data_IF_150944479208
#
_entry.id   IF_150944479208
#
_cell.length_a   1.000
_cell.length_b   1.000
_cell.length_c   1.000
_cell.angle_alpha   90.00
_cell.angle_beta   90.00
_cell.angle_gamma   90.00
#
_symmetry.space_group_name_H-M   'P 1'
#
loop_
_entity.id
_entity.type
_entity.pdbx_description
1 polymer ?
#
# COMPACT_ATOMS: atom_id res chain seq x y z
N UNK A 1 63.57 30.58 -12.78
CA UNK A 1 62.78 30.12 -14.03
C UNK A 1 63.33 28.61 -13.98
N UNK A 2 61.90 27.78 -13.92
CA UNK A 2 61.16 26.55 -13.50
C UNK A 2 62.24 25.39 -13.76
N UNK A 3 61.91 24.66 -12.57
CA UNK A 3 62.15 22.86 -12.86
C UNK A 3 60.63 22.23 -13.20
N UNK A 4 61.17 21.46 -14.38
CA UNK A 4 60.37 20.09 -14.77
C UNK A 4 59.59 19.76 -15.56
N UNK A 5 60.09 18.30 -16.01
CA UNK A 5 59.34 17.78 -16.85
C UNK A 5 58.04 17.90 -18.43
N UNK A 6 59.12 17.30 -18.97
CA UNK A 6 58.06 16.34 -20.19
C UNK A 6 59.02 15.58 -20.99
N UNK A 7 58.48 13.83 -20.66
CA UNK A 7 58.74 13.27 -21.66
C UNK A 7 57.70 12.52 -22.35
N UNK A 8 57.28 12.26 -23.51
CA UNK A 8 56.35 11.59 -24.32
C UNK A 8 56.54 10.40 -24.62
N UNK A 9 55.54 9.23 -24.62
CA UNK A 9 55.45 8.48 -26.13
C UNK A 9 54.40 7.68 -25.99
N UNK A 10 53.75 7.60 -27.18
CA UNK A 10 52.29 6.45 -26.91
C UNK A 10 52.66 5.04 -27.68
N UNK A 11 51.93 4.27 -26.67
CA UNK A 11 51.37 3.18 -27.36
C UNK A 11 50.09 2.62 -27.17
N UNK A 12 49.66 2.74 -28.23
CA UNK A 12 48.30 1.53 -28.64
C UNK A 12 48.35 -0.04 -28.19
N UNK A 13 47.55 -0.37 -27.42
CA UNK A 13 47.61 -1.69 -27.60
C UNK A 13 45.97 -2.79 -27.30
N UNK A 14 46.28 -3.59 -28.18
CA UNK A 14 44.76 -4.04 -29.08
C UNK A 14 43.81 -5.26 -28.07
N UNK A 15 42.48 -4.93 -28.71
CA UNK A 15 41.67 -5.57 -27.60
C UNK A 15 41.70 -7.05 -28.04
N UNK A 16 41.67 -8.37 -27.08
CA UNK A 16 41.74 -9.70 -27.28
C UNK A 16 40.95 -10.13 -26.09
N UNK A 17 39.91 -10.91 -26.53
CA UNK A 17 38.60 -11.46 -26.01
C UNK A 17 38.70 -12.90 -24.79
N UNK A 18 37.59 -12.45 -24.25
CA UNK A 18 37.45 -13.80 -23.21
C UNK A 18 38.30 -15.27 -22.95
N UNK A 19 38.35 -15.68 -21.83
CA UNK A 19 38.00 -16.77 -20.93
C UNK A 19 37.59 -16.80 -20.02
N UNK A 20 36.44 -17.28 -19.81
CA UNK A 20 35.72 -17.23 -18.34
C UNK A 20 36.25 -18.59 -17.61
N UNK A 21 36.97 -18.29 -16.10
CA UNK A 21 37.33 -18.99 -15.26
C UNK A 21 36.31 -20.54 -14.75
N UNK A 22 36.60 -21.67 -15.09
CA UNK A 22 35.43 -22.90 -14.36
C UNK A 22 35.23 -23.25 -13.50
N UNK A 23 36.53 -22.09 -12.37
CA UNK A 23 36.89 -22.88 -10.77
C UNK A 23 36.37 -21.80 -9.69
N UNK A 24 35.53 -20.76 -10.33
CA UNK A 24 34.68 -20.20 -9.45
C UNK A 24 33.32 -20.89 -8.97
N UNK A 25 32.44 -21.69 -9.84
CA UNK A 25 31.69 -22.34 -10.27
C UNK A 25 30.99 -23.18 -9.75
N UNK A 26 32.32 -24.46 -9.61
CA UNK A 26 31.86 -25.08 -8.62
C UNK A 26 32.21 -25.36 -7.12
N UNK A 27 32.70 -24.01 -6.38
CA UNK A 27 31.92 -23.97 -5.35
C UNK A 27 31.14 -23.30 -4.93
N UNK A 28 30.30 -22.77 -5.65
CA UNK A 28 28.48 -22.16 -5.29
C UNK A 28 27.73 -23.84 -5.69
N UNK A 29 28.27 -24.79 -6.34
CA UNK A 29 27.37 -26.03 -6.57
C UNK A 29 27.49 -27.40 -5.41
N UNK A 30 28.43 -26.93 -4.95
CA UNK A 30 28.52 -27.94 -3.73
C UNK A 30 27.77 -27.16 -2.39
N UNK A 31 27.63 -26.00 -2.17
CA UNK A 31 26.81 -25.63 -1.28
C UNK A 31 25.31 -25.66 -1.29
N UNK A 32 24.70 -26.05 -2.62
CA UNK A 32 23.50 -26.36 -2.47
C UNK A 32 23.02 -27.64 -2.25
N UNK A 33 24.33 -28.89 -2.45
CA UNK A 33 23.50 -29.87 -2.12
C UNK A 33 23.90 -30.69 -1.06
N UNK A 34 24.42 -29.92 0.24
CA UNK A 34 24.49 -30.36 1.80
C UNK A 34 23.61 -30.14 2.73
N UNK A 35 22.33 -29.29 1.82
CA UNK A 35 21.13 -29.14 3.09
C UNK A 35 19.75 -30.54 2.53
N UNK A 36 19.98 -31.36 2.16
CA UNK A 36 19.11 -32.32 2.01
C UNK A 36 19.60 -33.53 2.94
N UNK A 37 20.64 -33.39 3.99
CA UNK A 37 20.69 -34.44 4.74
C UNK A 37 20.68 -34.42 6.11
N UNK A 38 20.39 -33.28 7.10
CA UNK A 38 20.49 -32.98 8.37
C UNK A 38 18.90 -33.03 8.28
N UNK A 39 18.05 -33.50 7.90
CA UNK A 39 16.71 -34.34 8.35
C UNK A 39 17.33 -35.80 9.25
N UNK A 40 17.49 -35.93 10.16
CA UNK A 40 17.64 -37.02 11.60
C UNK A 40 17.93 -36.37 12.98
N UNK A 41 16.75 -36.27 13.36
CA UNK A 41 17.23 -36.51 14.92
C UNK A 41 17.57 -35.33 15.66
N UNK A 42 16.36 -34.30 16.35
CA UNK A 42 16.30 -34.00 17.23
C UNK A 42 15.11 -34.03 17.69
N UNK A 43 14.03 -34.61 18.40
CA UNK A 43 12.45 -34.71 19.13
C UNK A 43 12.65 -33.65 20.55
N UNK A 44 12.53 -32.11 19.99
CA UNK A 44 11.74 -31.54 21.58
C UNK A 44 10.60 -30.51 21.01
N UNK A 45 9.54 -31.17 20.86
CA UNK A 45 7.65 -30.54 21.04
C UNK A 45 7.44 -29.37 20.52
N UNK A 46 7.61 -29.39 19.32
CA UNK A 46 6.22 -28.89 18.55
C UNK A 46 4.76 -28.91 18.60
N UNK A 47 4.22 -28.22 19.42
CA UNK A 47 3.07 -28.10 19.82
C UNK A 47 2.44 -28.05 18.40
N UNK A 48 1.98 -29.23 17.94
CA UNK A 48 0.62 -29.42 16.35
C UNK A 48 0.04 -28.67 17.30
N UNK A 49 -0.65 -27.45 16.36
CA UNK A 49 -1.73 -27.07 16.31
C UNK A 49 -2.58 -28.00 15.65
N UNK A 50 -3.70 -29.02 17.23
CA UNK A 50 -4.97 -29.06 16.44
C UNK A 50 -5.47 -28.54 15.91
N UNK A 51 -5.49 -28.07 14.76
CA UNK A 51 -7.13 -27.51 13.96
C UNK A 51 -8.06 -28.02 14.34
N UNK A 52 -8.90 -28.13 15.16
CA UNK A 52 -10.19 -28.71 16.34
C UNK A 52 -11.02 -28.73 14.61
N UNK A 53 -11.66 -29.90 14.17
CA UNK A 53 -12.47 -29.95 12.71
C UNK A 53 -14.27 -28.93 13.14
N UNK A 54 -14.18 -28.10 14.13
CA UNK A 54 -15.18 -27.39 14.25
C UNK A 54 -14.75 -26.11 13.54
N UNK A 55 -15.62 -25.34 13.28
CA UNK A 55 -15.78 -23.79 12.31
C UNK A 55 -15.40 -23.11 13.48
N UNK A 56 -14.06 -22.28 13.56
CA UNK A 56 -14.45 -21.61 14.97
C UNK A 56 -14.65 -20.29 15.10
N UNK A 57 -15.40 -20.12 15.99
CA UNK A 57 -16.67 -19.20 16.76
C UNK A 57 -16.54 -17.72 15.52
N UNK A 58 -17.95 -17.41 15.53
CA UNK A 58 -17.97 -15.87 15.04
C UNK A 58 -18.43 -15.34 15.91
N UNK A 59 -17.54 -14.01 15.66
CA UNK A 59 -17.20 -12.41 16.41
C UNK A 59 -18.06 -11.88 15.59
N UNK A 60 -18.54 -10.93 15.98
CA UNK A 60 -19.52 -10.08 15.71
C UNK A 60 -18.86 -8.44 15.62
N UNK A 61 -18.63 -7.31 14.26
CA UNK A 61 -17.82 -6.53 14.72
C UNK A 61 -18.98 -5.58 14.20
N UNK A 62 -18.91 -4.38 15.13
CA UNK A 62 -20.08 -2.95 14.94
C UNK A 62 -19.11 -1.98 14.50
N UNK A 63 -19.27 -1.21 13.16
CA UNK A 63 -17.97 -0.65 12.47
C UNK A 63 -18.80 0.82 12.08
N UNK A 64 -17.92 1.81 12.40
CA UNK A 64 -18.32 3.42 11.98
C UNK A 64 -19.44 3.65 12.65
N UNK A 65 -19.90 4.78 12.51
CA UNK A 65 -21.12 5.68 12.91
C UNK A 65 -22.47 5.11 12.90
N UNK A 66 -22.70 4.59 11.78
CA UNK A 66 -23.65 3.91 11.45
C UNK A 66 -23.87 2.49 12.49
N UNK A 67 -22.76 2.13 12.77
CA UNK A 67 -22.66 0.24 13.92
C UNK A 67 -23.05 -0.31 12.52
N UNK A 68 -22.48 -0.65 11.35
CA UNK A 68 -22.54 -1.61 10.23
C UNK A 68 -22.00 -2.79 10.91
N UNK A 69 -22.62 -3.74 10.73
CA UNK A 69 -22.61 -5.47 10.96
C UNK A 69 -21.47 -5.89 10.38
N UNK A 70 -20.54 -6.22 10.86
CA UNK A 70 -19.24 -7.67 10.23
C UNK A 70 -19.47 -8.55 10.93
N UNK A 71 -19.59 -9.83 10.39
CA UNK A 71 -19.63 -11.19 10.73
C UNK A 71 -17.70 -12.08 11.02
N UNK A 72 -17.08 -12.37 11.43
CA UNK A 72 -15.68 -12.70 11.00
C UNK A 72 -15.59 -13.73 11.76
N UNK A 73 -14.85 -14.56 11.56
CA UNK A 73 -14.14 -15.67 12.31
C UNK A 73 -12.97 -15.54 12.99
N UNK A 74 -13.19 -15.77 14.65
CA UNK A 74 -11.98 -15.64 15.73
C UNK A 74 -10.92 -15.99 15.33
N UNK A 75 -10.59 -16.82 14.71
CA UNK A 75 -9.13 -17.26 13.85
C UNK A 75 -8.59 -16.15 12.93
N UNK A 76 -9.71 -16.10 12.31
CA UNK A 76 -9.30 -14.86 10.82
C UNK A 76 -8.71 -13.65 11.57
N UNK A 77 -9.83 -13.40 12.56
CA UNK A 77 -9.70 -11.82 13.37
C UNK A 77 -7.94 -12.14 13.71
N UNK A 78 -7.51 -13.24 15.01
CA UNK A 78 -6.17 -13.23 15.77
C UNK A 78 -5.03 -13.15 14.46
N UNK A 79 -5.50 -13.21 13.25
CA UNK A 79 -4.13 -12.85 12.58
C UNK A 79 -3.63 -11.27 12.67
N UNK A 80 -4.58 -10.49 12.95
CA UNK A 80 -4.10 -9.24 13.92
C UNK A 80 -3.98 -9.20 15.30
N UNK A 81 -2.81 -9.04 15.26
CA UNK A 81 -1.98 -8.78 17.25
C UNK A 81 -3.22 -7.70 17.74
N UNK A 82 -3.79 -7.14 16.93
CA UNK A 82 -4.71 -6.14 18.01
C UNK A 82 -6.17 -6.87 18.20
N UNK A 83 -6.26 -7.70 17.66
CA UNK A 83 -7.79 -8.51 17.99
C UNK A 83 -7.57 -9.45 18.41
N UNK A 84 -6.48 -10.24 18.34
CA UNK A 84 -6.03 -11.41 19.23
C UNK A 84 -6.45 -10.72 20.32
N UNK A 85 -5.56 -9.54 21.04
CA UNK A 85 -5.16 -8.95 22.19
C UNK A 85 -6.57 -8.92 22.81
N UNK A 86 -7.54 -8.16 22.09
CA UNK A 86 -9.39 -7.59 22.28
C UNK A 86 -9.83 -8.96 23.12
N UNK A 87 -9.49 -10.40 22.19
CA UNK A 87 -10.64 -10.73 22.25
C UNK A 87 -9.76 -11.97 23.43
N UNK A 88 -8.89 -11.98 23.73
CA UNK A 88 -8.38 -12.52 24.48
C UNK A 88 -8.84 -11.86 26.07
N UNK A 89 -8.93 -10.39 26.07
CA UNK A 89 -8.91 -9.69 27.00
C UNK A 89 -10.84 -9.57 27.47
N UNK A 90 -11.27 -10.02 26.25
CA UNK A 90 -13.07 -9.72 26.22
C UNK A 90 -13.69 -10.80 26.74
N UNK A 91 -13.01 -11.79 26.40
CA UNK A 91 -13.62 -13.52 26.08
C UNK A 91 -13.66 -14.16 26.95
N UNK A 92 -13.62 -13.79 28.16
CA UNK A 92 -13.55 -14.69 29.28
C UNK A 92 -15.06 -15.28 29.40
N UNK A 93 -15.99 -14.46 29.03
CA UNK A 93 -17.61 -15.02 29.55
C UNK A 93 -18.36 -15.10 27.82
N UNK A 94 -18.89 -16.15 27.49
CA UNK A 94 -18.78 -16.72 26.45
C UNK A 94 -20.54 -16.23 25.87
N UNK A 95 -20.93 -15.15 26.96
CA UNK A 95 -21.95 -14.49 26.30
C UNK A 95 -22.05 -13.56 25.40
N UNK A 96 -21.09 -13.03 25.11
CA UNK A 96 -21.22 -11.35 24.18
C UNK A 96 -20.02 -11.22 22.74
N UNK A 97 -20.11 -12.32 22.36
CA UNK A 97 -19.13 -12.38 21.05
C UNK A 97 -19.03 -11.14 20.05
N UNK A 98 -19.06 -9.36 21.02
CA UNK A 98 -19.11 -8.50 19.85
C UNK A 98 -17.75 -7.45 20.35
N UNK A 99 -17.45 -6.90 19.13
CA UNK A 99 -16.36 -5.97 19.11
C UNK A 99 -16.92 -4.83 18.87
N UNK A 100 -16.63 -3.43 19.18
CA UNK A 100 -17.09 -2.16 18.70
C UNK A 100 -15.38 -1.26 18.03
N UNK A 101 -15.91 -0.69 16.79
CA UNK A 101 -14.97 0.27 16.25
C UNK A 101 -15.50 1.42 15.64
N UNK A 102 -15.60 2.41 16.16
CA UNK A 102 -16.59 3.58 15.77
C UNK A 102 -16.15 4.26 15.56
N UNK A 103 -14.79 4.48 15.06
CA UNK A 103 -13.91 5.30 14.39
C UNK A 103 -13.05 4.68 13.20
N UNK A 104 -13.87 3.65 12.78
CA UNK A 104 -13.35 2.81 11.81
C UNK A 104 -14.59 3.34 10.63
N UNK A 105 -14.08 3.48 9.26
CA UNK A 105 -14.77 3.60 8.19
C UNK A 105 -15.44 1.88 7.46
N UNK A 106 -16.97 1.48 7.85
CA UNK A 106 -17.14 -0.21 7.06
C UNK A 106 -15.98 -0.16 5.77
N UNK A 107 -15.83 0.63 4.77
CA UNK A 107 -15.49 0.61 3.31
C UNK A 107 -14.01 -0.07 3.52
N UNK A 108 -13.75 0.61 4.71
CA UNK A 108 -11.77 0.65 5.16
C UNK A 108 -11.79 -0.83 5.65
N UNK A 109 -12.51 -1.38 6.71
CA UNK A 109 -12.41 -2.27 7.16
C UNK A 109 -12.81 -3.08 6.88
N UNK A 110 -13.70 -3.52 5.77
CA UNK A 110 -14.03 -4.15 4.66
C UNK A 110 -13.03 -4.70 4.15
N UNK A 111 -11.91 -3.75 3.73
CA UNK A 111 -10.86 -3.96 2.91
C UNK A 111 -9.64 -5.04 3.75
N UNK A 112 -9.70 -4.40 4.98
CA UNK A 112 -8.68 -4.91 5.98
C UNK A 112 -9.59 -6.36 6.21
N UNK A 113 -10.54 -6.48 6.68
CA UNK A 113 -11.46 -8.04 6.56
C UNK A 113 -11.24 -8.91 5.57
N UNK A 114 -11.42 -8.23 4.20
CA UNK A 114 -10.99 -9.41 2.97
C UNK A 114 -10.14 -9.50 2.92
N UNK A 115 -8.61 -8.71 3.43
CA UNK A 115 -7.60 -9.28 3.28
C UNK A 115 -6.65 -10.03 4.32
N UNK A 116 -7.43 -10.26 5.62
CA UNK A 116 -7.55 -11.49 6.51
C UNK A 116 -7.43 -12.89 6.06
N UNK A 117 -8.67 -12.47 5.40
CA UNK A 117 -9.56 -13.76 4.25
C UNK A 117 -8.75 -14.55 3.47
N UNK A 118 -7.95 -13.23 2.33
CA UNK A 118 -7.50 -13.61 0.69
C UNK A 118 -6.20 -13.26 0.78
N UNK A 119 -5.61 -12.66 1.56
CA UNK A 119 -4.20 -12.09 1.36
C UNK A 119 -4.52 -10.88 0.72
N UNK A 120 -5.31 -10.35 -0.13
CA UNK A 120 -5.26 -9.47 -0.75
C UNK A 120 -7.12 -8.38 -0.50
N UNK A 121 -6.76 -7.25 -0.94
CA UNK A 121 -8.25 -6.73 -0.89
C UNK A 121 -8.39 -5.84 -2.45
N UNK A 122 -9.45 -6.07 -2.77
CA UNK A 122 -10.04 -4.94 -4.04
C UNK A 122 -9.59 -3.72 -4.19
N UNK A 123 -9.23 -3.45 -5.20
CA UNK A 123 -8.82 -3.95 -6.29
C UNK A 123 -7.51 -4.75 -6.22
N UNK A 124 -7.56 -5.95 -6.78
CA UNK A 124 -6.34 -6.88 -6.82
C UNK A 124 -5.08 -6.61 -6.92
N UNK A 125 -3.91 -7.16 -6.51
CA UNK A 125 -2.54 -6.77 -7.49
C UNK A 125 -2.31 -8.00 -8.09
N UNK A 126 -2.48 -7.44 -9.55
CA UNK A 126 -1.83 -8.73 -10.32
C UNK A 126 -0.45 -8.36 -11.02
N UNK A 127 0.38 -9.36 -10.97
CA UNK A 127 1.70 -9.55 -11.87
C UNK A 127 1.11 -9.46 -13.39
N UNK A 128 1.51 -8.93 -14.18
CA UNK A 128 1.85 -9.21 -15.21
C UNK A 128 3.28 -9.42 -15.94
N UNK A 129 3.25 -10.90 -16.22
CA UNK A 129 4.60 -11.97 -16.42
C UNK A 129 5.07 -11.47 -18.25
N UNK A 130 4.25 -11.36 -18.85
CA UNK A 130 5.03 -10.53 -19.89
C UNK A 130 5.24 -9.12 -19.69
N UNK A 131 5.18 -7.97 -19.09
CA UNK A 131 5.62 -6.82 -19.13
C UNK A 131 6.75 -6.98 -17.65
N UNK A 132 6.44 -8.03 -16.75
CA UNK A 132 6.99 -8.20 -15.53
C UNK A 132 6.39 -6.72 -14.91
N UNK A 133 5.81 -6.52 -14.94
CA UNK A 133 4.82 -5.27 -13.91
C UNK A 133 3.91 -5.61 -13.09
N UNK A 134 3.56 -4.47 -12.46
CA UNK A 134 2.13 -4.71 -11.70
C UNK A 134 1.59 -4.03 -11.50
N UNK A 135 -0.44 -4.35 -11.96
CA UNK A 135 -1.35 -3.61 -12.42
C UNK A 135 -2.08 -4.08 -11.59
N UNK A 136 -2.98 -3.09 -11.21
CA UNK A 136 -4.43 -3.14 -10.80
C UNK A 136 -5.42 -4.09 -11.24
N UNK A 137 -5.87 -4.68 -10.74
CA UNK A 137 -7.62 -5.35 -11.41
C UNK A 137 -8.36 -4.55 -12.18
N UNK A 138 -8.35 -3.03 -11.71
CA UNK A 138 -9.51 -2.75 -12.63
C UNK A 138 -8.29 -1.73 -13.58
N UNK A 139 -7.51 -1.75 -13.51
CA UNK A 139 -7.04 -0.88 -14.59
C UNK A 139 -6.66 -1.74 -16.08
N UNK A 140 -6.89 -3.03 -15.88
CA UNK A 140 -7.22 -3.67 -17.31
C UNK A 140 -8.60 -3.39 -17.92
N UNK A 141 -8.47 -2.59 -19.09
CA UNK A 141 -9.81 -2.68 -19.90
C UNK A 141 -9.79 -3.83 -20.44
N UNK A 142 -11.64 -3.79 -19.55
CA UNK A 142 -12.16 -5.19 -19.84
C UNK A 142 -12.42 -5.15 -21.40
N UNK A 143 -11.86 -6.44 -22.21
CA UNK A 143 -12.18 -6.93 -23.08
C UNK A 143 -13.15 -7.28 -23.27
N UNK A 144 -13.86 -6.32 -23.71
CA UNK A 144 -15.56 -6.77 -24.21
C UNK A 144 -15.27 -8.06 -25.31
N UNK A 145 -15.43 -9.08 -25.22
CA UNK A 145 -15.53 -9.68 -26.04
C UNK A 145 -16.53 -9.62 -26.77
N UNK A 146 -16.91 -9.01 -28.27
CA UNK A 146 -18.33 -8.86 -28.97
C UNK A 146 -18.97 -9.99 -29.32
N UNK A 147 -18.98 -11.23 -28.80
CA UNK A 147 -19.88 -12.63 -28.80
C UNK A 147 -20.60 -13.28 -28.61
N UNK A 148 -21.69 -11.82 -28.15
CA UNK A 148 -23.14 -12.44 -27.64
C UNK A 148 -24.20 -11.06 -28.22
N UNK A 149 -24.87 -11.89 -29.22
CA UNK A 149 -25.65 -10.82 -30.10
C UNK A 149 -27.27 -10.99 -29.49
N UNK A 150 -27.74 -10.00 -29.41
CA UNK A 150 -29.07 -9.61 -29.18
C UNK A 150 -30.63 -10.50 -29.05
N UNK A 151 -30.98 -10.38 -27.91
CA UNK A 151 -32.53 -11.12 -28.74
C UNK A 151 -33.23 -9.51 -27.81
N UNK A 152 -34.11 -8.65 -28.26
CA UNK A 152 -34.79 -8.52 -27.91
C UNK A 152 -36.23 -8.76 -28.02
N UNK A 153 -36.84 -8.50 -26.54
CA UNK A 153 -38.25 -9.00 -26.51
C UNK A 153 -39.19 -8.31 -24.78
N UNK A 154 -39.73 -6.85 -26.03
CA UNK A 154 -40.52 -6.13 -24.42
C UNK A 154 -41.82 -7.23 -24.40
N UNK A 155 -42.30 -7.10 -22.85
CA UNK A 155 -43.41 -7.28 -22.59
C UNK A 155 -43.42 -6.87 -21.38
N UNK A 156 -44.16 -5.91 -20.61
CA UNK A 156 -44.78 -5.30 -19.01
C UNK A 156 -45.48 -6.63 -18.31
N UNK A 157 -45.01 -7.04 -17.59
CA UNK A 157 -46.03 -7.83 -16.56
C UNK A 157 -45.20 -7.06 -15.00
N UNK A 158 -46.33 -6.28 -14.30
CA UNK A 158 -47.03 -6.04 -13.35
C UNK A 158 -46.86 -7.34 -12.30
N UNK A 159 -46.44 -7.17 -10.88
CA UNK A 159 -46.27 -8.10 -9.89
C UNK A 159 -45.37 -8.85 -9.03
N UNK A 160 -45.00 -8.21 -8.30
CA UNK A 160 -45.49 -9.41 -6.96
C UNK A 160 -43.55 -9.96 -6.66
N UNK A 161 -42.67 -9.06 -5.35
CA UNK A 161 -42.04 -9.88 -4.77
C UNK A 161 -40.99 -10.59 -4.85
N UNK A 162 -40.20 -10.72 -4.16
CA UNK A 162 -39.37 -10.85 -3.44
C UNK A 162 -37.93 -11.37 -4.66
N UNK A 163 -36.31 -11.13 -3.94
CA UNK A 163 -35.32 -11.88 -3.67
C UNK A 163 -34.31 -11.66 -5.61
N UNK A 164 -34.04 -10.68 -5.95
CA UNK A 164 -33.07 -11.00 -7.18
C UNK A 164 -32.27 -9.51 -7.13
N UNK A 165 -31.57 -8.74 -6.41
CA UNK A 165 -30.83 -8.03 -6.82
C UNK A 165 -29.98 -8.41 -7.79
N UNK A 166 -30.23 -8.01 -8.86
CA UNK A 166 -28.86 -7.75 -10.27
C UNK A 166 -27.70 -7.82 -9.67
N UNK A 167 -27.04 -8.98 -10.09
CA UNK A 167 -25.37 -7.93 -9.87
C UNK A 167 -25.36 -6.69 -10.71
N UNK A 168 -25.01 -5.72 -9.97
CA UNK A 168 -24.65 -4.61 -10.50
C UNK A 168 -23.31 -5.21 -10.16
N UNK A 169 -22.82 -4.93 -11.39
CA UNK A 169 -20.93 -4.69 -12.17
C UNK A 169 -20.25 -3.81 -10.97
N UNK A 170 -19.86 -4.09 -10.46
CA UNK A 170 -19.25 -3.30 -9.07
C UNK A 170 -18.82 -2.10 -10.17
N UNK A 171 -19.13 -0.89 -10.13
CA UNK A 171 -18.73 0.32 -10.18
C UNK A 171 -17.16 0.52 -9.93
N UNK A 172 -15.93 0.84 -11.10
CA UNK A 172 -14.82 0.31 -10.68
C UNK A 172 -14.74 1.17 -9.33
N UNK A 173 -14.07 0.39 -8.17
CA UNK A 173 -14.17 1.04 -6.66
C UNK A 173 -12.91 2.23 -6.93
N UNK A 174 -13.85 3.24 -6.46
CA UNK A 174 -13.29 4.56 -6.33
C UNK A 174 -12.00 4.72 -5.20
N UNK A 175 -11.23 5.05 -5.81
CA UNK A 175 -9.63 5.28 -5.73
C UNK A 175 -9.69 5.84 -4.28
N UNK A 176 -10.86 6.64 -3.62
CA UNK A 176 -10.89 7.32 -2.57
C UNK A 176 -12.25 6.96 -1.94
N UNK A 177 -12.08 7.31 -0.79
CA UNK A 177 -12.94 6.93 0.26
C UNK A 177 -13.56 8.28 1.39
N UNK A 178 -14.52 8.03 1.48
CA UNK A 178 -14.97 9.48 2.64
C UNK A 178 -14.68 8.75 3.81
N UNK A 179 -14.02 9.71 5.11
CA UNK A 179 -13.76 9.42 6.45
C UNK A 179 -14.97 10.43 6.80
N UNK A 180 -15.90 10.10 7.63
CA UNK A 180 -16.88 10.51 8.48
C UNK A 180 -16.69 11.57 9.24
N UNK A 181 -14.97 10.91 10.10
CA UNK A 181 -14.65 11.79 11.31
C UNK A 181 -14.23 12.80 10.67
N UNK A 182 -13.83 12.80 9.30
CA UNK A 182 -12.83 14.18 9.22
C UNK A 182 -13.91 15.43 8.31
N UNK A 183 -14.87 14.38 7.82
CA UNK A 183 -15.60 15.16 6.58
C UNK A 183 -14.73 15.11 5.72
N UNK A 184 -14.07 14.61 4.65
CA UNK A 184 -13.69 14.69 3.69
C UNK A 184 -13.08 13.13 2.78
N UNK A 185 -12.81 13.24 1.81
CA UNK A 185 -12.46 11.84 0.68
C UNK A 185 -10.78 12.01 0.82
N UNK A 186 -10.75 11.24 1.05
CA UNK A 186 -9.05 11.01 1.16
C UNK A 186 -8.49 9.66 0.11
N UNK A 187 -7.37 9.55 0.30
CA UNK A 187 -7.15 7.27 -1.09
C UNK A 187 -7.47 6.44 -0.03
N UNK A 188 -8.02 5.62 -0.38
CA UNK A 188 -9.01 4.65 0.35
C UNK A 188 -7.61 3.36 0.38
N UNK A 189 -6.28 3.55 0.02
CA UNK A 189 -5.36 2.69 0.01
C UNK A 189 -4.43 3.73 1.40
N UNK A 190 -4.89 4.60 1.25
CA UNK A 190 -4.14 5.41 2.62
C UNK A 190 -4.75 4.87 3.75
N UNK A 191 -6.54 5.30 3.99
CA UNK A 191 -6.92 5.16 4.88
C UNK A 191 -6.86 3.24 5.40
N UNK A 192 -6.75 2.30 4.75
CA UNK A 192 -6.29 0.84 4.91
C UNK A 192 -4.58 0.98 5.55
N UNK A 193 -3.81 1.80 4.68
CA UNK A 193 -2.50 1.75 5.71
C UNK A 193 -2.81 2.20 6.71
N UNK A 194 -3.04 3.09 6.96
CA UNK A 194 -3.20 3.75 8.41
C UNK A 194 -3.59 3.05 9.69
N UNK A 195 -4.82 2.41 8.97
CA UNK A 195 -5.65 1.27 9.57
C UNK A 195 -5.03 -0.21 9.69
N UNK A 196 -4.17 -0.41 9.01
CA UNK A 196 -3.82 -2.34 9.50
C UNK A 196 -1.91 -1.39 9.66
N UNK A 197 -2.30 -0.33 10.05
CA UNK A 197 -0.71 -0.28 11.31
C UNK A 197 -1.31 -0.09 13.20
N UNK A 198 -2.52 0.10 12.70
CA UNK A 198 -3.53 0.13 14.04
C UNK A 198 -3.50 -1.27 14.46
N UNK A 199 -4.00 -2.33 13.71
CA UNK A 199 -4.39 -3.16 13.75
C UNK A 199 -3.05 -4.22 13.79
N UNK A 200 -1.69 -3.73 13.67
CA UNK A 200 -0.72 -4.53 13.60
C UNK A 200 -1.03 -5.42 12.53
N UNK A 201 -0.83 -4.94 11.11
CA UNK A 201 -0.93 -5.41 9.71
C UNK A 201 -0.02 -5.40 8.92
N UNK A 202 1.12 -5.37 9.64
CA UNK A 202 3.12 -4.92 8.27
C UNK A 202 2.81 -5.38 6.87
N UNK A 203 2.26 -6.33 6.79
CA UNK A 203 2.29 -6.94 4.81
C UNK A 203 0.69 -6.27 4.66
N UNK A 204 -0.13 -6.04 4.85
CA UNK A 204 -0.91 -5.33 4.68
C UNK A 204 -0.85 -3.82 4.17
N UNK A 205 0.06 -2.95 4.87
CA UNK A 205 0.56 -1.53 4.68
C UNK A 205 1.37 -1.53 3.36
N UNK A 206 2.53 -2.46 3.44
CA UNK A 206 3.16 -2.93 2.25
C UNK A 206 2.16 -2.92 0.82
N UNK A 207 1.00 -3.74 1.41
CA UNK A 207 0.43 -4.13 0.02
C UNK A 207 -0.79 -2.44 -0.06
N UNK A 208 -0.71 -2.28 0.79
CA UNK A 208 -1.67 -0.52 0.93
C UNK A 208 -0.61 0.40 -0.01
N UNK A 209 0.26 0.33 0.36
CA UNK A 209 1.25 1.32 -0.29
C UNK A 209 1.51 1.27 -1.56
N UNK A 210 2.02 -0.21 -1.98
CA UNK A 210 2.12 -0.34 -3.47
C UNK A 210 1.04 -0.21 -4.09
N UNK A 211 -0.22 -0.76 -3.99
CA UNK A 211 -1.53 -0.47 -4.52
C UNK A 211 -1.74 1.04 -4.81
N UNK A 212 -1.60 2.09 -3.63
CA UNK A 212 -1.63 3.29 -3.76
C UNK A 212 -0.45 4.00 -5.23
N UNK A 213 0.89 3.35 -5.11
CA UNK A 213 1.57 3.46 -6.14
C UNK A 213 1.14 3.72 -7.30
N UNK A 214 0.24 2.31 -7.78
CA UNK A 214 -0.14 2.23 -8.84
C UNK A 214 -1.86 3.28 -9.59
N UNK A 215 -2.00 3.64 -8.58
CA UNK A 215 -3.46 4.72 -8.62
C UNK A 215 -2.96 5.67 -10.13
N UNK A 216 -3.90 6.24 -10.68
CA UNK A 216 -3.58 7.21 -11.86
C UNK A 216 -5.08 8.24 -11.69
N UNK A 217 -4.92 9.65 -11.92
CA UNK A 217 -6.12 10.41 -12.22
C UNK A 217 -6.23 10.73 -11.46
N UNK A 218 -5.93 11.08 -9.87
CA UNK A 218 -6.22 11.59 -8.52
C UNK A 218 -5.89 13.21 -8.55
N UNK A 219 -6.70 13.58 -7.91
CA UNK A 219 -7.21 15.20 -7.28
C UNK A 219 -5.87 15.37 -6.29
N UNK A 220 -5.25 16.98 -6.68
CA UNK A 220 -3.74 16.79 -5.95
C UNK A 220 -4.63 17.49 -4.47
N UNK A 221 -5.24 17.95 -4.38
CA UNK A 221 -5.82 18.29 -3.27
C UNK A 221 -5.98 16.85 -2.83
N UNK A 222 -6.81 15.87 -2.81
CA UNK A 222 -7.07 14.31 -2.51
C UNK A 222 -5.64 13.89 -2.01
N UNK A 223 -4.32 14.03 -2.76
CA UNK A 223 -3.05 13.59 -2.12
C UNK A 223 -2.44 14.46 -1.52
N UNK A 224 -2.85 15.57 -0.65
CA UNK A 224 -2.48 16.34 0.04
C UNK A 224 -3.44 16.07 1.45
N UNK A 225 -4.52 16.02 1.59
CA UNK A 225 -5.59 15.59 2.45
C UNK A 225 -5.26 14.22 2.83
N UNK A 226 -4.53 13.23 1.87
CA UNK A 226 -4.59 11.61 2.29
C UNK A 226 -3.37 12.12 3.37
N UNK A 227 -2.14 12.91 2.72
CA UNK A 227 -1.17 12.77 3.34
C UNK A 227 -1.11 13.20 4.63
N UNK A 228 -1.89 14.31 4.73
CA UNK A 228 -2.20 15.38 5.94
C UNK A 228 -2.58 13.83 6.80
N UNK A 229 -3.78 13.55 6.58
CA UNK A 229 -4.56 12.11 7.79
C UNK A 229 -3.65 11.11 7.81
N UNK A 230 -2.49 10.55 7.00
CA UNK A 230 -1.78 9.75 7.50
C UNK A 230 -0.36 10.30 8.38
N UNK A 231 -0.02 11.63 8.20
CA UNK A 231 0.77 12.60 9.27
C UNK A 231 0.07 12.36 10.77
N UNK A 232 -0.96 12.28 11.07
CA UNK A 232 -2.03 12.64 12.03
C UNK A 232 -2.35 11.20 12.70
N UNK A 233 -2.27 9.46 11.68
CA UNK A 233 -2.41 8.79 11.83
C UNK A 233 -1.35 7.44 12.51
N UNK A 234 -0.37 7.91 11.95
CA UNK A 234 0.62 7.05 12.07
C UNK A 234 1.93 7.70 12.66
N UNK A 235 2.87 6.90 13.80
CA UNK A 235 4.14 7.51 14.40
C UNK A 235 5.13 7.93 13.72
N UNK A 236 5.95 8.86 13.77
CA UNK A 236 6.86 9.32 13.67
C UNK A 236 7.93 8.76 12.86
N UNK A 237 8.55 7.25 13.43
CA UNK A 237 8.61 5.85 12.48
C UNK A 237 8.33 5.82 11.29
N UNK A 238 7.29 5.92 10.59
CA UNK A 238 6.84 5.52 9.52
C UNK A 238 7.30 6.52 8.41
N UNK A 239 8.74 6.35 8.32
CA UNK A 239 9.26 6.81 7.47
C UNK A 239 9.05 6.51 5.77
N UNK A 240 8.01 5.46 5.64
CA UNK A 240 8.33 4.67 4.49
C UNK A 240 6.66 5.60 3.54
N UNK A 241 5.74 5.74 4.17
CA UNK A 241 4.79 6.54 4.03
C UNK A 241 5.03 7.70 3.74
N UNK A 242 5.70 8.39 4.98
CA UNK A 242 5.99 9.99 4.30
C UNK A 242 6.91 9.92 3.07
N UNK A 243 7.91 9.49 3.19
CA UNK A 243 8.78 9.41 2.34
C UNK A 243 7.67 9.41 1.05
N UNK A 244 7.09 8.30 0.72
CA UNK A 244 6.44 8.13 -0.52
C UNK A 244 5.32 9.58 -0.66
N UNK A 245 4.65 9.71 -0.14
CA UNK A 245 4.06 11.17 0.19
C UNK A 245 4.75 12.07 -0.36
N UNK A 246 6.09 12.93 -0.10
CA UNK A 246 6.61 13.48 -0.46
C UNK A 246 7.17 13.28 -1.89
N UNK A 247 7.65 12.32 -2.21
CA UNK A 247 8.43 12.14 -3.35
C UNK A 247 7.21 12.25 -4.28
N UNK A 248 5.85 11.68 -3.99
CA UNK A 248 4.86 12.52 -4.80
C UNK A 248 4.43 13.82 -4.83
N UNK A 249 3.91 13.91 -4.04
CA UNK A 249 3.98 15.73 -4.14
C UNK A 249 5.63 16.39 -4.59
N UNK A 250 6.67 16.03 -4.49
CA UNK A 250 7.63 16.62 -5.18
C UNK A 250 7.70 16.84 -6.55
N UNK A 251 7.32 15.09 -6.96
CA UNK A 251 7.43 14.96 -8.55
C UNK A 251 6.30 15.32 -9.47
N UNK A 252 4.98 15.74 -8.54
CA UNK A 252 3.80 16.42 -8.70
C UNK A 252 3.91 18.09 -8.58
N UNK A 253 5.20 18.55 -8.12
CA UNK A 253 4.50 20.12 -7.80
C UNK A 253 4.59 21.24 -8.43
N UNK A 254 4.52 21.05 -9.71
CA UNK A 254 4.16 22.13 -10.95
C UNK A 254 2.65 22.24 -11.01
N UNK A 255 2.07 20.94 -10.87
CA UNK A 255 0.40 20.80 -10.56
C UNK A 255 -0.36 21.81 -9.15
N UNK A 256 0.38 21.33 -8.17
CA UNK A 256 0.27 21.62 -6.29
C UNK A 256 0.68 23.53 -6.85
N UNK A 257 1.43 24.07 -7.61
CA UNK A 257 1.57 25.17 -7.42
C UNK A 257 1.19 25.68 -8.57
N UNK A 258 0.51 25.78 -9.94
CA UNK A 258 -0.97 25.85 -10.44
C UNK A 258 -1.80 26.02 -9.89
N UNK A 259 -2.40 24.95 -8.97
CA UNK A 259 -3.62 24.71 -8.37
C UNK A 259 -3.76 25.80 -7.09
N UNK A 260 -3.10 26.74 -6.57
CA UNK A 260 -3.09 26.75 -4.85
C UNK A 260 -3.63 25.99 -3.79
N UNK A 261 -3.78 24.74 -4.21
CA UNK A 261 -4.08 23.68 -3.00
C UNK A 261 -2.96 24.06 -2.16
N UNK A 262 -1.82 23.72 -2.37
CA UNK A 262 -0.61 23.65 -1.00
C UNK A 262 -1.61 25.02 -0.05
N UNK A 263 -0.85 26.21 -0.71
CA UNK A 263 -1.24 27.28 0.00
C UNK A 263 -2.59 27.22 0.71
N UNK A 264 -3.52 26.87 0.11
CA UNK A 264 -4.90 26.98 0.91
C UNK A 264 -5.07 25.70 2.06
N UNK A 265 -4.69 24.54 1.63
CA UNK A 265 -4.34 23.15 3.00
C UNK A 265 -3.47 23.57 4.03
N UNK A 266 -2.23 24.55 3.87
CA UNK A 266 -1.10 25.09 4.71
C UNK A 266 -2.13 26.40 5.52
N UNK A 267 -2.95 27.17 5.03
CA UNK A 267 -3.49 28.07 5.87
C UNK A 267 -4.77 27.47 6.28
N UNK A 268 -5.24 26.19 6.35
CA UNK A 268 -6.03 25.48 6.98
C UNK A 268 -5.92 25.06 8.25
N UNK A 269 -4.32 24.15 7.98
CA UNK A 269 -3.97 23.46 9.10
C UNK A 269 -3.42 24.23 9.95
N UNK A 270 -3.40 25.55 10.02
CA UNK A 270 -3.66 26.72 10.89
C UNK A 270 -4.92 27.07 11.86
N UNK A 271 -5.66 26.32 11.52
CA UNK A 271 -6.68 26.45 11.89
C UNK A 271 -7.85 25.89 12.99
N UNK A 272 -7.88 24.41 12.45
CA UNK A 272 -8.87 23.54 13.06
C UNK A 272 -8.56 22.19 12.94
N UNK A 273 -7.26 21.92 12.72
CA UNK A 273 -6.22 20.88 13.04
C UNK A 273 -7.25 19.55 12.27
N UNK A 274 -8.12 19.64 11.05
CA UNK A 274 -9.15 18.92 10.99
C UNK A 274 -8.75 17.29 11.05
N UNK A 275 -7.37 17.20 10.75
CA UNK A 275 -6.86 15.61 10.14
C UNK A 275 -6.46 15.14 11.36
N UNK A 276 -6.22 15.94 12.57
CA UNK A 276 -5.19 15.42 13.88
C UNK A 276 -4.13 15.88 13.78
N UNK A 277 -3.47 15.87 15.55
CA UNK A 277 -2.32 16.55 16.16
C UNK A 277 -0.98 16.04 15.24
N UNK A 278 -0.63 16.81 14.75
CA UNK A 278 0.58 16.33 13.65
C UNK A 278 0.64 16.50 12.53
N UNK A 279 -0.71 16.44 12.03
CA UNK A 279 -0.73 16.75 10.52
C UNK A 279 -0.06 17.90 9.81
N UNK A 280 -0.14 19.05 10.34
CA UNK A 280 1.05 20.24 9.97
C UNK A 280 2.30 20.00 9.80
N UNK A 281 2.91 18.73 10.89
CA UNK A 281 4.47 18.19 10.64
C UNK A 281 4.83 17.82 8.57
N UNK A 282 3.67 17.55 8.10
CA UNK A 282 3.79 17.28 6.41
C UNK A 282 4.47 18.50 5.94
N UNK A 283 4.34 19.83 5.98
CA UNK A 283 4.91 21.05 5.52
C UNK A 283 5.93 21.19 5.93
N UNK A 284 6.22 21.07 7.14
CA UNK A 284 7.86 20.93 7.45
C UNK A 284 8.54 19.78 6.55
N UNK A 285 8.42 18.77 6.83
CA UNK A 285 9.05 17.71 6.24
C UNK A 285 8.88 17.91 4.60
N UNK A 286 8.25 18.44 3.99
CA UNK A 286 7.74 18.86 2.82
C UNK A 286 8.75 20.06 1.97
N UNK A 287 8.85 21.33 2.97
CA UNK A 287 9.49 21.97 2.92
C UNK A 287 11.48 21.66 2.73
N UNK A 288 12.00 20.92 3.70
CA UNK A 288 12.99 19.93 4.12
C UNK A 288 13.06 18.93 3.14
N UNK A 289 12.35 18.29 2.56
CA UNK A 289 12.63 17.42 1.32
C UNK A 289 13.04 18.53 0.06
N UNK A 290 11.97 19.18 -0.06
CA UNK A 290 12.07 20.05 -1.06
C UNK A 290 13.60 20.87 -1.19
N UNK A 291 14.02 21.45 -0.50
CA UNK A 291 15.40 21.88 -0.44
C UNK A 291 16.70 20.77 -1.10
N UNK A 292 16.38 19.49 0.17
CA UNK A 292 17.58 18.77 -0.31
C UNK A 292 17.16 18.58 -2.45
N UNK A 293 15.98 18.63 -2.32
CA UNK A 293 15.97 17.76 -3.68
C UNK A 293 16.18 19.16 -4.87
N UNK A 294 15.97 20.52 -4.76
CA UNK A 294 16.75 21.51 -5.13
C UNK A 294 18.47 21.18 -5.62
N UNK A 295 19.29 21.21 -3.70
CA UNK A 295 20.32 21.25 -4.07
C UNK A 295 20.80 19.71 -5.30
N UNK A 296 20.18 18.95 -4.58
CA UNK A 296 20.45 17.13 -5.53
C UNK A 296 20.51 17.87 -7.12
N UNK A 297 19.41 18.63 -7.47
CA UNK A 297 19.23 19.08 -8.96
C UNK A 297 20.32 19.76 -9.32
N UNK A 298 20.87 20.66 -8.76
CA UNK A 298 22.05 21.80 -9.12
C UNK A 298 22.91 20.98 -9.16
N UNK A 299 23.69 20.02 -8.11
CA UNK A 299 24.42 19.46 -8.39
C UNK A 299 24.87 18.71 -9.39
N UNK A 300 23.61 17.75 -9.61
CA UNK A 300 23.52 17.07 -10.82
C UNK A 300 23.56 18.14 -12.37
N UNK A 301 23.42 19.58 -12.35
CA UNK A 301 23.33 20.25 -13.07
C UNK A 301 24.82 20.48 -13.69
N UNK A 302 25.66 21.35 -12.35
CA UNK A 302 26.92 21.14 -11.81
C UNK A 302 27.90 19.81 -12.22
N UNK A 303 27.55 18.61 -12.08
CA UNK A 303 28.37 17.67 -12.91
C UNK A 303 28.57 17.13 -14.02
N UNK A 304 27.28 18.03 -14.98
CA UNK A 304 27.37 17.90 -16.30
C UNK A 304 28.15 18.84 -17.04
N UNK A 305 28.37 20.30 -16.16
CA UNK A 305 28.85 21.10 -17.24
C UNK A 305 30.67 20.90 -16.94
N UNK A 306 31.33 20.52 -18.07
CA UNK A 306 32.52 20.10 -17.78
C UNK A 306 33.32 21.64 -17.30
N UNK A 307 34.13 21.59 -16.31
CA UNK A 307 35.19 22.22 -16.00
C UNK A 307 36.33 23.16 -16.47
N UNK A 308 35.84 23.88 -17.79
CA UNK A 308 36.84 24.45 -18.65
C UNK A 308 38.00 24.77 -18.11
N UNK A 309 39.30 24.37 -17.95
CA UNK A 309 40.33 24.39 -17.43
C UNK A 309 40.71 25.67 -18.57
#
# INVERSE_FOLDING_TARGET
MDSQHRVGKAARLMRKGSVRDAQKVSKLQRSLNNNEETSRTQSVQTRLNDKSLAPSPIVTLVVGAEARLFAAHEDVLCQSPFFERVIRSNFTDAQNRRISLPDEEPEVFSGILEYLYKGDYYPRLLHNKQRNSWELEDSLPRRVTPQTSPTINDSPKFGGGRAGQTPQTPAAVEATVFLSGIGQHILRDTAIYCAADRFGLEELKRLALRKQGLQAGIDVGTILRSAQYCYANTPDSDSRLRAHYLALIIRCRKTFKRSGTMQAEMEKCGSDNVYGEGSGKLFFDLFVAMCNHLDDVIDASNARTPKTI
#
